data_IF_427243260587
#
_entry.id   IF_427243260587
#
_cell.length_a   1.000
_cell.length_b   1.000
_cell.length_c   1.000
_cell.angle_alpha   90.00
_cell.angle_beta   90.00
_cell.angle_gamma   90.00
#
_symmetry.space_group_name_H-M   'P 1'
#
loop_
_entity.id
_entity.type
_entity.pdbx_description
1 polymer ?
#
# COMPACT_ATOMS: atom_id res chain seq x y z
N UNK A 1 1.47 -12.30 -8.46
CA UNK A 1 1.83 -10.63 -8.83
C UNK A 1 2.51 -10.05 -7.54
N UNK A 2 3.38 -8.86 -8.23
CA UNK A 2 3.81 -7.98 -6.76
C UNK A 2 3.29 -6.53 -6.82
N UNK A 3 2.16 -6.50 -6.07
CA UNK A 3 1.53 -5.12 -6.08
C UNK A 3 2.08 -4.00 -4.79
N UNK A 4 2.05 -2.55 -4.86
CA UNK A 4 2.24 -1.70 -4.25
C UNK A 4 1.09 -0.77 -3.92
N UNK A 5 0.55 -0.86 -2.48
CA UNK A 5 -1.10 -0.28 -2.46
C UNK A 5 -0.21 1.09 -1.39
N UNK A 6 -0.57 2.19 -2.08
CA UNK A 6 -0.02 3.79 -1.30
C UNK A 6 -1.49 4.59 -0.45
N UNK A 7 -1.35 3.80 0.84
CA UNK A 7 -2.85 4.76 1.56
C UNK A 7 -3.70 3.28 1.65
N UNK A 8 -3.57 3.37 3.04
CA UNK A 8 -4.14 1.90 3.90
C UNK A 8 -5.90 2.46 4.62
N UNK A 9 -6.14 3.25 4.06
CA UNK A 9 -7.47 3.95 3.93
C UNK A 9 -8.81 2.69 4.37
N UNK A 10 -9.82 2.77 4.67
CA UNK A 10 -10.81 1.85 4.27
C UNK A 10 -10.23 1.23 2.56
N UNK A 11 -10.56 1.71 1.64
CA UNK A 11 -10.40 0.98 0.18
C UNK A 11 -8.85 -0.25 0.02
N UNK A 12 -8.08 1.02 0.96
CA UNK A 12 -6.48 0.65 0.15
C UNK A 12 -6.76 -0.87 1.15
N UNK A 13 -6.74 -0.81 2.29
CA UNK A 13 -7.05 -2.29 3.21
C UNK A 13 -7.82 -2.72 2.80
N UNK A 14 -8.47 -2.74 2.40
CA UNK A 14 -9.16 -3.86 2.05
C UNK A 14 -8.92 -5.00 0.66
N UNK A 15 -8.45 -3.59 -0.09
CA UNK A 15 -7.67 -3.86 -1.45
C UNK A 15 -6.44 -4.81 -1.36
N UNK A 16 -5.91 -4.55 -0.38
CA UNK A 16 -4.36 -5.00 0.42
C UNK A 16 -4.96 -6.56 0.77
N UNK A 17 -5.82 -6.29 1.30
CA UNK A 17 -5.87 -8.10 2.07
C UNK A 17 -6.53 -8.81 2.02
N UNK A 18 -7.12 -8.71 0.30
CA UNK A 18 -7.95 -9.40 -0.87
C UNK A 18 -6.80 -9.74 -1.70
N UNK A 19 -6.04 -9.22 -2.05
CA UNK A 19 -4.82 -9.48 -2.69
C UNK A 19 -4.00 -10.69 -2.30
N UNK A 20 -3.96 -10.35 -1.17
CA UNK A 20 -2.83 -11.00 -0.35
C UNK A 20 -3.46 -12.07 0.21
N UNK A 21 -4.87 -12.46 0.40
CA UNK A 21 -5.38 -13.49 0.33
C UNK A 21 -5.30 -14.32 -1.16
N UNK A 22 -5.23 -13.63 -2.13
CA UNK A 22 -5.33 -14.75 -3.70
C UNK A 22 -3.78 -14.97 -3.99
N UNK A 23 -2.92 -14.76 -3.00
CA UNK A 23 -1.52 -15.43 -2.63
C UNK A 23 -0.41 -14.42 -3.51
N UNK A 24 -0.87 -12.99 -3.62
CA UNK A 24 -0.03 -12.58 -4.43
C UNK A 24 0.71 -11.80 -3.10
N UNK A 25 2.03 -11.24 -3.25
CA UNK A 25 2.87 -10.53 -2.57
C UNK A 25 2.39 -8.61 -2.62
N UNK A 26 2.14 -8.46 -1.35
CA UNK A 26 1.86 -7.26 -1.20
C UNK A 26 2.43 -6.31 -0.45
N UNK A 27 2.92 -5.20 -0.42
CA UNK A 27 3.30 -4.02 0.21
C UNK A 27 2.71 -3.07 0.38
N UNK A 28 2.39 -2.49 1.36
CA UNK A 28 1.21 -1.26 1.99
C UNK A 28 1.93 -0.63 2.33
N UNK A 29 1.51 0.49 2.12
CA UNK A 29 2.25 2.17 2.57
C UNK A 29 1.48 2.90 2.96
N UNK A 30 1.44 3.62 4.40
CA UNK A 30 0.97 4.85 4.80
C UNK A 30 1.30 5.28 5.42
N UNK A 31 1.19 6.87 5.72
CA UNK A 31 1.98 7.75 6.88
C UNK A 31 1.36 6.97 8.42
N UNK A 32 0.13 6.84 8.55
CA UNK A 32 -0.60 6.43 9.71
C UNK A 32 0.17 4.93 10.12
N UNK A 33 0.53 5.21 11.20
CA UNK A 33 1.55 4.04 12.05
C UNK A 33 -0.22 2.54 12.76
N UNK A 34 -1.19 3.08 12.60
CA UNK A 34 -1.86 2.61 12.81
C UNK A 34 -2.70 1.65 12.16
N UNK A 35 -2.77 2.47 11.06
CA UNK A 35 -3.45 1.45 9.53
C UNK A 35 -2.35 0.62 9.20
N UNK A 36 -0.60 0.85 8.99
CA UNK A 36 0.03 -0.08 9.03
C UNK A 36 0.13 -0.99 9.31
N UNK A 37 0.12 -0.64 11.22
CA UNK A 37 -0.22 -2.23 12.10
C UNK A 37 -1.28 -3.06 12.19
N UNK A 38 -2.49 -2.51 11.40
CA UNK A 38 -3.46 -3.55 11.39
C UNK A 38 -3.57 -3.98 10.43
N UNK A 39 -2.48 -4.03 9.52
CA UNK A 39 -2.06 -4.98 7.76
C UNK A 39 -0.90 -5.20 8.12
N UNK A 40 0.25 -5.50 9.16
CA UNK A 40 1.11 -5.98 8.96
C UNK A 40 1.41 -7.22 9.12
N UNK A 41 0.75 -8.59 9.74
CA UNK A 41 0.53 -9.50 9.69
C UNK A 41 -0.41 -10.14 8.35
N UNK A 42 -1.11 -9.40 8.03
CA UNK A 42 -1.95 -9.73 7.01
C UNK A 42 -1.29 -9.71 5.25
N UNK A 43 -0.51 -8.81 5.47
CA UNK A 43 0.71 -8.98 3.77
C UNK A 43 1.87 -8.74 3.94
N UNK A 44 2.64 -9.16 3.12
CA UNK A 44 3.84 -9.49 3.05
C UNK A 44 4.78 -8.64 3.79
N UNK A 45 4.59 -7.03 3.66
CA UNK A 45 5.50 -6.48 3.83
C UNK A 45 5.02 -4.68 3.55
N UNK A 46 5.21 -3.82 4.72
CA UNK A 46 4.57 -2.70 5.06
C UNK A 46 5.31 -1.74 5.50
N UNK A 47 4.83 0.07 4.88
CA UNK A 47 6.07 1.11 5.20
C UNK A 47 5.31 2.16 6.17
N UNK A 48 5.99 2.67 7.05
CA UNK A 48 5.14 3.56 7.59
C UNK A 48 6.19 4.86 6.47
N UNK A 49 5.29 5.68 5.73
CA UNK A 49 6.30 6.63 4.69
C UNK A 49 5.19 7.68 4.09
N UNK A 50 5.19 8.73 4.05
CA UNK A 50 5.14 10.27 3.49
C UNK A 50 5.27 9.28 1.84
N UNK A 51 3.92 9.20 1.06
CA UNK A 51 4.36 8.90 -0.06
C UNK A 51 4.46 10.21 -1.25
N UNK A 52 3.95 11.47 -0.20
CA UNK A 52 4.12 12.37 -1.29
C UNK A 52 5.49 13.01 -2.00
N UNK A 53 6.24 12.49 -0.53
CA UNK A 53 7.70 13.02 -0.89
C UNK A 53 8.63 12.27 -1.67
N UNK A 54 9.18 12.36 -2.57
CA UNK A 54 9.83 11.76 -3.32
C UNK A 54 11.27 10.90 -2.40
N UNK A 55 11.76 11.69 -1.61
CA UNK A 55 12.94 10.88 -0.83
C UNK A 55 12.62 9.67 -0.32
N UNK A 56 10.81 9.76 0.50
CA UNK A 56 10.50 8.43 1.23
C UNK A 56 10.14 7.49 0.05
N UNK A 57 9.74 7.51 -0.74
CA UNK A 57 9.04 7.10 -2.19
C UNK A 57 10.74 6.16 -2.55
N UNK A 58 11.65 6.84 -2.76
CA UNK A 58 13.04 6.05 -3.31
C UNK A 58 13.00 4.69 -2.52
N UNK A 59 12.98 4.81 -1.18
CA UNK A 59 13.21 3.36 -0.28
C UNK A 59 11.70 2.13 -0.78
N UNK A 60 11.42 2.62 -1.74
CA UNK A 60 10.61 1.43 -1.84
C UNK A 60 10.77 0.70 -2.76
N UNK A 61 10.75 -0.49 -3.42
CA UNK A 61 11.11 -1.67 -4.22
C UNK A 61 10.19 -1.27 -5.57
N UNK A 62 9.91 -0.11 -6.62
CA UNK A 62 9.38 0.15 -7.44
C UNK A 62 10.15 -0.91 -8.54
N UNK A 63 10.92 -1.16 -8.89
CA UNK A 63 11.54 -1.54 -9.60
C UNK A 63 10.97 -3.40 -10.07
N UNK A 64 10.73 -3.51 -8.95
CA UNK A 64 10.60 -5.14 -9.10
C UNK A 64 9.13 -5.53 -8.72
N UNK A 65 8.00 -4.50 -8.59
CA UNK A 65 6.59 -4.52 -8.31
C UNK A 65 6.21 -4.13 -9.82
N UNK A 66 4.92 -5.27 -10.26
CA UNK A 66 3.93 -5.14 -11.38
C UNK A 66 3.16 -3.94 -11.40
N UNK A 67 2.44 -3.69 -10.25
CA UNK A 67 1.38 -2.34 -10.46
C UNK A 67 1.83 -1.90 -8.33
N UNK A 68 1.17 -0.38 -9.10
CA UNK A 68 1.32 0.59 -7.99
C UNK A 68 -0.26 0.78 -8.15
N UNK A 69 -0.97 0.89 -6.71
CA UNK A 69 -1.89 1.41 -6.50
C UNK A 69 -1.90 2.65 -5.38
N UNK A 70 -2.47 3.48 -6.16
CA UNK A 70 -2.76 4.94 -5.32
C UNK A 70 -4.28 5.06 -4.66
N UNK A 71 -4.21 4.92 -3.61
CA UNK A 71 -5.23 4.84 -2.94
C UNK A 71 -5.79 5.60 -1.85
N UNK A 72 -5.57 6.97 -1.65
CA UNK A 72 -5.18 8.08 -0.72
C UNK A 72 -6.15 9.03 -0.91
N UNK A 73 -6.40 9.39 0.63
CA UNK A 73 -8.00 9.92 1.11
C UNK A 73 -9.32 9.21 0.15
N UNK A 74 -10.27 9.60 0.62
CA UNK A 74 -11.46 8.45 0.69
C UNK A 74 -12.61 9.21 -1.11
N UNK A 75 -12.11 10.03 -1.48
CA UNK A 75 -12.50 10.16 -2.72
C UNK A 75 -12.01 9.66 -4.08
N UNK A 76 -12.59 8.30 -4.45
CA UNK A 76 -11.90 7.64 -5.24
C UNK A 76 -12.35 8.06 -6.24
N UNK A 77 -12.91 9.23 -6.81
CA UNK A 77 -12.43 9.60 -8.17
C UNK A 77 -11.40 10.38 -8.78
N UNK A 78 -10.40 10.19 -7.67
CA UNK A 78 -9.27 10.94 -7.96
C UNK A 78 -8.10 9.95 -7.93
N UNK A 79 -8.15 8.69 -7.58
CA UNK A 79 -7.11 7.65 -7.03
C UNK A 79 -6.66 6.94 -8.14
N UNK A 80 -7.20 6.63 -8.83
CA UNK A 80 -7.07 5.84 -9.85
C UNK A 80 -6.30 6.19 -11.26
#
# INVERSE_FOLDING_TARGET
>A
MKYIIIGLGNYGSVLAEELSALGHEVIGVDTNERRVDVLKDKIATSFIIDATDEQSLSVLPLKDVDVVIVAIGENFGASI
#
